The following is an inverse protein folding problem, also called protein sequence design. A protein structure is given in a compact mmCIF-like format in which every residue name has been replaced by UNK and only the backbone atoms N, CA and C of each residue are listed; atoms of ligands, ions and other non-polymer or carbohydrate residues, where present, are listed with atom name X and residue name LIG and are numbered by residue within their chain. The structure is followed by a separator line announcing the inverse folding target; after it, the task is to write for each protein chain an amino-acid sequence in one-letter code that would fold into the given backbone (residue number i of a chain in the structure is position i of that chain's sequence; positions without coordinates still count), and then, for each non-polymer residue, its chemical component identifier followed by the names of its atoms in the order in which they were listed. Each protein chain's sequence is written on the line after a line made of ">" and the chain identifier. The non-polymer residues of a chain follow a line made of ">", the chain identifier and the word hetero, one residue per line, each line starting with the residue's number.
data_IF_633065769840
#
_entry.id   IF_633065769840
#
_cell.length_a   1.000
_cell.length_b   1.000
_cell.length_c   1.000
_cell.angle_alpha   90.00
_cell.angle_beta   90.00
_cell.angle_gamma   90.00
#
_symmetry.space_group_name_H-M   'P 1'
#
loop_
_entity.id
_entity.type
_entity.pdbx_description
1 polymer ?
#
# COMPACT_ATOMS: atom_id res chain seq x y z
N UNK A 1 12.97 -8.32 6.52
CA UNK A 1 13.34 -7.94 7.67
C UNK A 1 13.78 -10.00 8.43
N UNK A 2 12.15 -10.30 8.39
CA UNK A 2 12.45 -11.75 8.99
C UNK A 2 12.56 -12.85 6.96
N UNK A 3 12.64 -14.40 7.89
CA UNK A 3 12.65 -15.23 6.83
C UNK A 3 11.78 -16.44 7.45
N UNK A 4 11.28 -17.06 6.43
CA UNK A 4 10.83 -18.32 6.87
C UNK A 4 11.17 -19.43 6.49
N UNK A 5 11.01 -20.32 7.59
CA UNK A 5 11.60 -22.14 6.89
C UNK A 5 10.27 -22.66 5.46
N UNK A 6 10.56 -23.56 5.17
CA UNK A 6 9.75 -24.15 3.85
C UNK A 6 8.09 -24.52 5.07
N UNK A 7 7.72 -24.33 5.58
CA UNK A 7 6.54 -24.97 6.66
C UNK A 7 6.25 -23.27 6.82
N UNK A 8 6.18 -22.03 6.11
CA UNK A 8 6.00 -20.76 6.84
C UNK A 8 6.14 -20.61 8.11
N UNK A 9 7.20 -21.19 8.63
CA UNK A 9 7.58 -20.64 10.67
C UNK A 9 8.06 -19.78 10.35
N UNK A 10 8.12 -18.61 10.99
CA UNK A 10 9.69 -17.63 11.11
C UNK A 10 10.56 -18.30 11.75
N UNK A 11 11.57 -17.58 11.24
CA UNK A 11 13.04 -17.71 12.04
C UNK A 11 13.72 -16.65 12.71
N UNK A 12 13.72 -16.62 13.92
CA UNK A 12 13.75 -15.85 14.76
C UNK A 12 15.34 -15.81 14.77
N UNK A 13 16.18 -16.57 15.03
CA UNK A 13 17.79 -16.01 15.13
C UNK A 13 18.41 -15.92 13.76
N UNK A 14 17.88 -15.62 12.84
CA UNK A 14 18.52 -15.37 11.59
C UNK A 14 19.94 -15.09 11.13
N UNK A 15 20.58 -14.47 11.97
CA UNK A 15 22.12 -14.22 11.75
C UNK A 15 23.07 -15.14 11.51
N UNK A 16 22.57 -16.03 13.03
CA UNK A 16 23.22 -17.81 13.24
C UNK A 16 22.60 -18.13 12.26
N UNK A 17 21.53 -18.62 12.53
CA UNK A 17 20.74 -19.32 11.23
C UNK A 17 20.07 -20.60 12.21
N UNK A 18 18.72 -21.11 12.24
CA UNK A 18 17.82 -22.11 12.43
C UNK A 18 18.35 -22.84 12.09
N UNK A 19 18.76 -24.66 12.52
CA UNK A 19 18.19 -25.55 11.62
C UNK A 19 17.11 -26.10 12.15
N UNK A 20 16.75 -26.75 10.89
CA UNK A 20 14.96 -27.57 11.37
C UNK A 20 14.64 -28.65 9.85
N UNK A 21 14.17 -29.74 10.65
CA UNK A 21 13.84 -30.42 10.00
C UNK A 21 13.09 -30.85 8.73
N UNK A 22 13.04 -30.76 7.62
CA UNK A 22 11.86 -30.67 6.99
C UNK A 22 11.73 -32.08 5.34
N UNK A 23 10.85 -32.66 5.49
CA UNK A 23 11.18 -34.42 4.72
C UNK A 23 12.74 -35.24 5.16
N UNK A 24 12.73 -35.09 6.27
CA UNK A 24 13.84 -36.48 6.62
C UNK A 24 14.89 -35.16 6.30
N UNK A 25 15.38 -34.31 5.86
CA UNK A 25 16.14 -33.47 5.69
C UNK A 25 16.65 -32.50 6.51
N UNK A 26 17.56 -32.01 7.19
CA UNK A 26 18.18 -30.89 8.07
C UNK A 26 18.60 -29.65 7.20
N UNK A 27 17.78 -28.57 7.45
CA UNK A 27 17.69 -27.22 6.49
C UNK A 27 18.26 -25.82 7.58
N UNK A 28 19.35 -25.32 7.31
CA UNK A 28 19.75 -24.14 8.19
C UNK A 28 19.10 -23.01 7.41
N UNK A 29 18.26 -22.61 8.09
CA UNK A 29 17.91 -21.07 7.37
C UNK A 29 18.14 -19.82 8.33
N UNK A 30 18.78 -18.94 7.47
CA UNK A 30 19.62 -17.61 7.78
C UNK A 30 19.26 -16.58 7.45
N UNK A 31 18.90 -15.58 7.84
CA UNK A 31 18.36 -13.84 7.46
C UNK A 31 19.27 -13.25 7.15
N UNK A 32 18.93 -11.86 7.82
CA UNK A 32 19.18 -10.49 7.85
C UNK A 32 19.43 -9.88 8.84
N UNK A 33 18.44 -10.70 10.12
CA UNK A 33 18.23 -10.01 11.62
C UNK A 33 17.76 -11.22 12.22
N UNK A 34 18.27 -11.22 13.33
CA UNK A 34 17.10 -11.68 14.58
C UNK A 34 15.84 -10.92 14.86
N UNK A 35 14.91 -11.63 15.42
CA UNK A 35 14.05 -11.49 16.25
C UNK A 35 13.63 -11.92 17.33
N UNK A 36 13.87 -10.45 18.30
CA UNK A 36 13.57 -11.52 19.89
C UNK A 36 12.05 -10.30 20.40
N UNK A 37 10.92 -11.35 20.63
CA UNK A 37 9.58 -10.67 20.96
C UNK A 37 9.56 -10.50 22.45
N UNK A 38 9.28 -10.35 23.00
CA UNK A 38 9.02 -9.57 24.61
C UNK A 38 7.52 -8.87 24.68
N UNK A 39 6.83 -9.63 25.59
CA UNK A 39 5.13 -9.46 25.96
C UNK A 39 5.69 -8.18 27.62
N UNK A 40 5.05 -7.27 27.33
CA UNK A 40 5.26 -6.54 28.65
C UNK A 40 3.94 -6.65 29.76
N UNK A 41 4.38 -6.10 30.81
CA UNK A 41 3.19 -6.45 32.53
C UNK A 41 2.21 -5.04 31.97
N UNK A 42 2.06 -4.20 30.75
CA UNK A 42 1.15 -3.61 30.48
C UNK A 42 0.21 -3.96 29.63
N UNK A 43 0.77 -5.39 29.16
CA UNK A 43 0.18 -5.63 27.77
C UNK A 43 0.53 -5.44 26.54
N UNK A 44 1.61 -4.50 26.10
CA UNK A 44 2.06 -3.95 25.27
C UNK A 44 3.28 -5.10 24.38
N UNK A 45 3.52 -5.49 23.43
CA UNK A 45 4.73 -6.44 22.52
C UNK A 45 5.80 -5.41 22.32
N UNK A 46 7.04 -5.74 22.52
CA UNK A 46 8.21 -5.00 21.78
C UNK A 46 8.22 -6.57 20.81
N UNK A 47 8.56 -6.19 19.39
CA UNK A 47 9.44 -6.93 18.50
C UNK A 47 10.77 -6.34 18.46
N UNK A 48 11.73 -6.51 18.84
CA UNK A 48 13.03 -6.13 18.36
C UNK A 48 14.03 -6.75 17.48
N UNK A 49 14.59 -6.03 16.38
CA UNK A 49 14.97 -6.68 15.18
C UNK A 49 16.80 -5.92 15.38
N UNK A 50 17.72 -6.99 15.26
CA UNK A 50 19.02 -6.50 15.06
C UNK A 50 19.16 -7.40 14.10
N UNK A 51 20.00 -6.25 13.42
CA UNK A 51 20.56 -6.36 11.87
C UNK A 51 21.97 -7.10 11.49
N UNK A 52 22.29 -7.68 10.73
CA UNK A 52 23.51 -7.82 10.72
C UNK A 52 24.27 -6.62 10.17
N UNK A 53 25.63 -6.25 10.68
CA UNK A 53 26.47 -5.18 10.13
C UNK A 53 26.72 -5.12 8.90
N UNK A 54 27.54 -6.43 8.39
CA UNK A 54 28.33 -6.90 7.01
C UNK A 54 27.07 -6.32 5.90
N UNK A 55 25.76 -5.89 5.85
CA UNK A 55 24.86 -5.97 4.66
C UNK A 55 25.05 -4.92 4.26
N UNK A 56 25.08 -5.30 2.63
CA UNK A 56 24.95 -3.84 1.77
C UNK A 56 23.91 -3.88 0.45
N UNK A 57 23.43 -2.90 0.28
CA UNK A 57 22.90 -3.20 -1.49
C UNK A 57 23.92 -3.64 -2.46
N UNK A 58 22.87 -3.87 -3.37
CA UNK A 58 23.41 -4.08 -5.14
C UNK A 58 23.97 -3.68 -4.93
N UNK A 59 24.58 -1.72 -5.06
CA UNK A 59 25.64 -1.02 -5.73
C UNK A 59 26.49 -0.71 -4.21
N UNK A 60 26.53 -1.39 -3.86
CA UNK A 60 27.59 -1.65 -2.36
C UNK A 60 27.18 -0.37 -0.99
N UNK A 61 26.36 0.14 -0.91
CA UNK A 61 26.04 1.28 -0.10
C UNK A 61 25.12 0.20 1.66
N UNK A 62 25.79 0.67 2.17
CA UNK A 62 25.63 0.03 3.45
C UNK A 62 23.67 0.46 4.11
N UNK A 63 23.37 -1.23 4.83
CA UNK A 63 22.06 -1.70 4.83
C UNK A 63 21.71 -1.23 6.41
N UNK A 64 21.49 -0.58 6.69
CA UNK A 64 21.02 0.27 8.50
C UNK A 64 19.81 -0.02 8.93
N UNK A 65 19.54 0.56 10.14
CA UNK A 65 18.32 0.90 10.70
C UNK A 65 17.90 1.44 10.01
N UNK A 66 18.85 2.76 9.36
CA UNK A 66 17.63 3.94 8.75
C UNK A 66 16.80 3.36 7.79
N UNK A 67 17.61 2.38 7.16
CA UNK A 67 16.69 2.04 5.51
C UNK A 67 15.70 1.14 6.09
N UNK A 68 15.81 0.41 7.45
CA UNK A 68 14.36 -0.34 8.04
C UNK A 68 13.09 0.64 8.19
N UNK A 69 13.54 1.94 8.98
CA UNK A 69 12.59 2.93 9.21
C UNK A 69 12.23 3.48 8.12
N UNK A 70 13.00 4.21 6.92
CA UNK A 70 12.00 4.35 5.73
C UNK A 70 11.33 3.90 5.21
N UNK A 71 11.75 2.28 5.17
CA UNK A 71 10.90 1.31 4.73
C UNK A 71 9.15 1.29 5.53
N UNK A 72 9.20 1.47 7.00
CA UNK A 72 8.27 1.20 7.52
C UNK A 72 7.37 2.46 7.49
N UNK A 73 8.27 3.69 6.71
CA UNK A 73 7.48 5.22 6.96
C UNK A 73 7.06 4.92 5.76
N UNK A 74 7.48 4.65 4.60
CA UNK A 74 6.93 4.61 3.03
C UNK A 74 5.55 3.65 3.33
N UNK A 75 5.60 2.28 3.77
CA UNK A 75 4.47 1.49 4.03
C UNK A 75 3.55 2.16 4.78
N UNK A 76 3.93 2.98 5.93
CA UNK A 76 2.49 3.83 6.95
C UNK A 76 2.22 4.75 6.29
N UNK A 77 2.82 5.35 5.38
CA UNK A 77 2.23 6.81 4.63
C UNK A 77 0.79 6.93 4.41
N UNK A 78 0.21 7.76 4.87
CA UNK A 78 -1.11 7.87 4.17
C UNK A 78 -1.89 7.59 2.44
N UNK A 79 -0.62 8.35 1.72
CA UNK A 79 -0.47 8.03 0.63
C UNK A 79 -0.10 6.65 -0.56
N UNK A 80 -0.07 6.02 0.55
CA UNK A 80 1.17 4.83 0.05
C UNK A 80 -0.14 3.68 -0.75
N UNK A 81 -0.62 3.39 -1.41
CA UNK A 81 -1.75 2.64 -2.61
C UNK A 81 -1.11 1.49 -3.21
N UNK A 82 -0.02 0.74 -2.55
CA UNK A 82 0.18 -0.33 -2.81
C UNK A 82 0.03 -1.91 -1.68
N UNK A 83 -0.28 -2.63 -2.62
CA UNK A 83 -0.23 -3.90 -1.33
C UNK A 83 0.45 -4.05 0.14
N UNK A 84 -0.39 -3.41 1.01
CA UNK A 84 0.27 -3.80 2.83
C UNK A 84 -0.75 -4.01 3.45
N UNK A 85 -0.53 -4.99 4.70
CA UNK A 85 -1.23 -4.85 5.99
C UNK A 85 -0.81 -4.49 6.79
N UNK A 86 0.75 -3.46 6.95
CA UNK A 86 0.85 -2.97 8.05
C UNK A 86 0.17 -2.24 8.82
N UNK A 87 -0.78 -1.70 8.38
CA UNK A 87 -1.91 -1.26 8.90
C UNK A 87 -2.85 -1.91 9.40
N UNK A 88 -2.66 -2.80 9.50
CA UNK A 88 -3.63 -4.03 10.61
C UNK A 88 -2.69 -4.41 11.77
N UNK A 89 -1.35 -3.76 11.95
CA UNK A 89 -1.31 -3.87 12.70
C UNK A 89 -1.23 -3.02 13.83
N UNK A 90 -1.15 -3.38 15.52
CA UNK A 90 -1.59 -2.42 16.08
C UNK A 90 -0.69 -1.99 16.69
N UNK A 91 0.45 -1.06 15.74
CA UNK A 91 1.62 -0.19 16.24
C UNK A 91 1.23 0.79 17.25
N UNK A 92 2.08 0.85 18.40
CA UNK A 92 1.92 2.24 18.91
C UNK A 92 2.02 3.30 18.02
N UNK A 93 1.29 4.52 17.78
CA UNK A 93 1.24 5.64 17.25
C UNK A 93 0.80 5.68 16.01
N UNK A 94 0.89 4.27 15.28
CA UNK A 94 0.46 4.53 13.72
C UNK A 94 -1.22 5.01 13.45
N UNK A 95 -1.89 4.65 14.54
CA UNK A 95 -3.25 5.45 13.99
C UNK A 95 -2.92 6.78 14.03
N UNK A 96 -2.52 7.60 15.26
CA UNK A 96 -2.28 8.91 15.19
C UNK A 96 -1.35 9.73 14.53
N UNK A 97 -0.24 8.76 13.88
CA UNK A 97 0.58 9.36 12.60
C UNK A 97 -0.27 9.21 11.23
N UNK A 98 -0.80 8.47 11.20
CA UNK A 98 -1.87 8.24 9.73
C UNK A 98 -3.27 9.28 10.02
N UNK A 99 -3.50 9.69 11.38
CA UNK A 99 -4.73 10.77 11.30
C UNK A 99 -4.76 11.78 11.02
N UNK A 100 -5.78 12.57 10.25
CA UNK A 100 -6.13 14.01 9.86
C UNK A 100 -5.40 13.62 8.40
N UNK A 101 -5.98 12.64 7.70
CA UNK A 101 -4.77 12.70 6.36
C UNK A 101 -6.80 11.79 5.98
N UNK A 102 -7.22 12.65 4.66
CA UNK A 102 -8.24 11.83 4.27
C UNK A 102 -8.15 12.19 2.23
N UNK A 103 -9.26 11.62 1.77
CA UNK A 103 -8.66 11.93 -0.07
C UNK A 103 -9.31 13.20 0.02
N UNK A 104 -8.75 13.56 -1.36
CA UNK A 104 -9.05 15.28 -1.17
C UNK A 104 -10.71 15.05 -1.68
N UNK A 105 -11.15 13.94 -2.72
CA UNK A 105 -12.62 13.64 -2.95
C UNK A 105 -13.69 13.88 -1.76
N UNK A 106 -13.11 12.86 -0.59
CA UNK A 106 -13.96 12.81 0.52
C UNK A 106 -14.47 14.04 1.58
N UNK A 107 -12.95 14.74 1.64
CA UNK A 107 -13.07 16.02 2.09
C UNK A 107 -14.23 16.86 1.30
N UNK A 108 -13.83 17.22 0.00
CA UNK A 108 -14.94 17.93 -0.25
C UNK A 108 -16.25 17.38 -0.85
N UNK A 109 -16.85 16.10 -0.71
CA UNK A 109 -18.16 15.50 -0.44
C UNK A 109 -18.78 16.17 0.89
N UNK A 110 -17.90 15.91 2.19
CA UNK A 110 -18.15 16.09 3.42
C UNK A 110 -18.11 17.30 3.65
N UNK A 111 -17.75 18.52 2.80
CA UNK A 111 -18.12 19.63 2.98
C UNK A 111 -19.13 20.41 2.09
N UNK A 112 -19.83 19.56 1.12
CA UNK A 112 -20.75 19.71 0.66
C UNK A 112 -20.57 21.39 -0.19
N UNK A 113 -21.61 21.04 -0.85
CA UNK A 113 -21.78 21.89 -2.85
C UNK A 113 -22.07 23.42 -2.07
N UNK A 114 -22.69 23.89 -1.13
CA UNK A 114 -22.46 24.86 -0.33
C UNK A 114 -21.53 25.48 0.70
N UNK A 115 -20.45 24.86 0.89
CA UNK A 115 -19.18 24.98 1.43
C UNK A 115 -18.72 26.85 1.03
N UNK A 116 -18.22 27.06 1.92
CA UNK A 116 -17.29 28.48 1.81
C UNK A 116 -16.01 28.29 2.51
N UNK A 117 -15.36 27.61 3.39
CA UNK A 117 -14.22 27.42 3.61
C UNK A 117 -13.27 26.30 2.46
N UNK A 118 -12.12 27.30 2.05
CA UNK A 118 -11.42 26.48 1.52
C UNK A 118 -9.98 26.64 2.30
N UNK A 119 -10.26 26.15 3.52
CA UNK A 119 -8.35 26.06 4.16
C UNK A 119 -7.81 24.69 3.86
N UNK A 120 -8.80 23.84 3.46
CA UNK A 120 -7.87 22.58 3.32
C UNK A 120 -8.13 22.15 1.58
N UNK A 121 -8.90 22.71 0.86
CA UNK A 121 -8.71 22.42 -0.64
C UNK A 121 -8.57 23.61 -0.76
N UNK A 122 -8.90 23.29 -2.29
CA UNK A 122 -8.91 25.01 -3.76
C UNK A 122 -10.73 25.02 -3.91
N UNK A 123 -11.30 26.39 -4.05
CA UNK A 123 -12.21 26.38 -4.59
C UNK A 123 -12.78 26.05 -6.23
N UNK A 124 -11.34 26.07 -6.82
CA UNK A 124 -11.25 25.57 -8.10
C UNK A 124 -12.02 23.87 -8.10
N UNK A 125 -10.91 23.17 -7.19
CA UNK A 125 -11.02 21.75 -6.71
C UNK A 125 -12.37 21.30 -6.29
N UNK A 126 -12.94 22.36 -5.87
CA UNK A 126 -14.46 22.01 -5.31
C UNK A 126 -15.60 22.37 -6.23
N UNK A 127 -15.10 23.33 -7.37
CA UNK A 127 -15.81 23.36 -8.64
C UNK A 127 -16.04 22.44 -9.50
N UNK A 128 -14.81 21.77 -9.56
CA UNK A 128 -14.57 20.58 -10.80
C UNK A 128 -15.23 19.49 -9.96
N UNK A 129 -15.40 19.20 -8.47
CA UNK A 129 -15.70 18.16 -7.93
C UNK A 129 -17.55 18.06 -8.45
N UNK A 130 -17.93 19.27 -7.95
CA UNK A 130 -19.24 19.30 -8.03
C UNK A 130 -19.95 19.42 -9.60
N UNK A 131 -18.72 20.31 -10.44
CA UNK A 131 -20.00 20.04 -11.49
C UNK A 131 -19.47 18.54 -12.11
N UNK A 132 -18.59 17.66 -11.70
CA UNK A 132 -18.32 16.42 -11.94
C UNK A 132 -19.43 15.47 -11.72
N UNK A 133 -20.11 15.52 -10.19
CA UNK A 133 -21.16 15.38 -9.52
C UNK A 133 -22.28 15.88 -10.73
N UNK A 134 -23.00 16.73 -10.52
CA UNK A 134 -24.05 17.31 -11.54
C UNK A 134 -23.77 17.15 -12.91
N UNK A 135 -22.84 16.30 -13.36
CA UNK A 135 -22.61 15.75 -14.99
C UNK A 135 -22.61 14.58 -14.71
N UNK A 136 -21.45 13.72 -14.93
CA UNK A 136 -21.16 12.61 -15.13
C UNK A 136 -22.30 11.25 -13.46
N UNK A 137 -22.02 12.50 -12.45
CA UNK A 137 -22.60 11.35 -11.55
C UNK A 137 -23.95 11.21 -11.21
N UNK A 138 -24.43 12.19 -11.93
CA UNK A 138 -26.38 12.15 -12.02
C UNK A 138 -26.37 11.19 -13.21
N UNK A 139 -25.35 11.18 -14.18
CA UNK A 139 -25.41 10.20 -15.43
C UNK A 139 -25.66 8.71 -15.17
N UNK A 140 -25.04 8.51 -14.08
CA UNK A 140 -24.13 7.06 -13.53
C UNK A 140 -25.61 6.73 -12.27
N UNK A 141 -26.26 7.47 -11.57
CA UNK A 141 -27.27 7.45 -11.25
C UNK A 141 -28.68 7.26 -11.83
N UNK A 142 -28.51 7.67 -12.80
CA UNK A 142 -29.59 7.43 -13.40
C UNK A 142 -29.73 6.55 -14.64
N UNK A 143 -28.74 5.64 -14.67
CA UNK A 143 -28.47 4.54 -15.22
C UNK A 143 -29.01 3.29 -14.43
N UNK A 144 -28.59 3.44 -12.97
CA UNK A 144 -29.26 2.74 -11.89
C UNK A 144 -30.86 2.73 -11.91
N UNK A 145 -30.93 4.35 -12.25
CA UNK A 145 -33.00 4.23 -12.01
C UNK A 145 -33.45 3.64 -12.92
N UNK A 146 -32.94 4.05 -14.11
CA UNK A 146 -33.95 3.03 -15.52
C UNK A 146 -33.61 1.54 -15.38
N UNK A 147 -32.25 1.12 -14.96
CA UNK A 147 -31.89 -0.35 -14.83
C UNK A 147 -33.38 -0.73 -13.61
N UNK A 148 -33.40 0.04 -12.34
CA UNK A 148 -34.41 -0.80 -11.77
C UNK A 148 -35.82 -0.22 -12.09
N UNK A 149 -36.50 0.45 -13.11
CA UNK A 149 -37.58 0.84 -13.74
C UNK A 149 -37.59 -0.48 -14.66
N UNK A 150 -36.45 -0.83 -15.31
CA UNK A 150 -36.71 -1.75 -16.09
C UNK A 150 -37.08 -2.98 -15.57
N UNK A 151 -36.42 -3.29 -15.07
CA UNK A 151 -36.61 -4.41 -13.75
C UNK A 151 -37.87 -4.58 -13.00
N UNK A 152 -38.67 -3.56 -13.43
CA UNK A 152 -39.82 -3.45 -12.19
C UNK A 152 -39.45 -3.57 -10.99
N UNK A 153 -38.73 -3.25 -10.15
CA UNK A 153 -38.63 -2.96 -9.25
C UNK A 153 -38.34 -1.40 -8.20
N UNK A 154 -38.95 -0.63 -9.57
CA UNK A 154 -39.42 0.72 -8.95
C UNK A 154 -40.10 1.26 -10.46
N UNK A 155 -41.36 2.13 -10.10
CA UNK A 155 -41.90 3.07 -10.86
C UNK A 155 -40.88 4.24 -11.41
N UNK A 156 -41.72 4.75 -12.81
CA UNK A 156 -41.12 5.38 -13.70
C UNK A 156 -40.91 6.79 -12.34
N UNK A 157 -39.76 7.89 -12.21
CA UNK A 157 -39.45 8.94 -11.75
C UNK A 157 -39.59 8.96 -10.37
N UNK A 158 -39.86 7.49 -9.65
CA UNK A 158 -39.53 7.51 -8.11
C UNK A 158 -37.74 6.82 -7.96
N UNK A 159 -37.30 7.89 -8.23
CA UNK A 159 -35.63 7.92 -8.09
C UNK A 159 -36.06 6.58 -6.15
N UNK A 160 -36.51 7.85 -5.18
CA UNK A 160 -36.39 6.87 -3.82
C UNK A 160 -36.57 5.73 -3.55
N UNK A 161 -37.74 4.96 -4.36
CA UNK A 161 -37.97 3.68 -5.18
C UNK A 161 -36.94 2.68 -5.42
N UNK A 162 -36.12 3.62 -6.44
CA UNK A 162 -35.12 2.98 -7.20
C UNK A 162 -33.64 2.76 -6.16
N UNK A 163 -33.66 3.69 -5.58
CA UNK A 163 -32.40 3.70 -4.61
C UNK A 163 -32.96 2.57 -3.43
N UNK A 164 -33.82 2.83 -2.69
CA UNK A 164 -34.11 1.54 -2.07
C UNK A 164 -34.11 0.54 -2.89
N UNK A 165 -34.59 -0.35 -3.63
CA UNK A 165 -34.36 -1.18 -4.64
C UNK A 165 -33.24 -1.46 -4.70
N UNK A 166 -31.71 -0.40 -4.90
CA UNK A 166 -30.72 -0.79 -5.53
C UNK A 166 -30.08 -0.97 -3.80
N UNK A 167 -30.74 -1.10 -2.83
CA UNK A 167 -29.76 -0.91 -1.38
C UNK A 167 -29.26 0.50 -0.74
N UNK A 168 -30.07 1.36 -1.06
CA UNK A 168 -30.22 2.60 -0.24
C UNK A 168 -30.86 3.21 0.30
N UNK A 169 -31.43 3.05 1.41
CA UNK A 169 -32.72 3.45 2.27
C UNK A 169 -32.66 4.41 2.60
N UNK A 170 -33.44 4.91 2.59
CA UNK A 170 -33.93 6.90 3.51
C UNK A 170 -34.17 7.45 2.87
N UNK A 171 -33.81 8.24 1.25
CA UNK A 171 -34.02 9.10 0.51
C UNK A 171 -35.08 9.90 0.29
N UNK A 172 -35.44 10.96 0.45
CA UNK A 172 -36.82 11.93 0.38
C UNK A 172 -37.42 11.65 -0.92
N UNK A 173 -38.94 11.53 -1.10
CA UNK A 173 -40.00 11.13 -1.94
C UNK A 173 -39.66 12.15 -2.87
N UNK A 174 -39.11 12.98 -3.07
CA UNK A 174 -38.68 14.24 -4.22
C UNK A 174 -37.12 14.02 -4.42
N UNK A 175 -36.43 13.26 -3.67
CA UNK A 175 -34.79 12.96 -4.32
C UNK A 175 -34.79 12.77 -5.44
N UNK A 176 -33.82 13.80 -6.66
CA UNK A 176 -33.27 13.65 -7.07
C UNK A 176 -31.97 12.64 -7.69
N UNK A 177 -31.77 12.38 -9.00
CA UNK A 177 -30.56 11.25 -9.02
C UNK A 177 -29.59 12.19 -8.62
N UNK A 178 -28.91 13.24 -8.47
CA UNK A 178 -28.38 13.93 -7.51
C UNK A 178 -27.93 13.83 -6.56
N UNK A 179 -29.17 13.55 -5.58
CA UNK A 179 -29.16 13.02 -4.29
C UNK A 179 -28.29 11.48 -4.02
N UNK A 180 -29.08 10.65 -5.20
CA UNK A 180 -29.04 9.61 -5.43
C UNK A 180 -27.73 9.29 -5.51
N UNK A 181 -26.64 9.84 -6.07
CA UNK A 181 -25.29 10.16 -6.28
C UNK A 181 -24.84 10.39 -5.45
N UNK A 182 -25.34 11.54 -4.28
CA UNK A 182 -24.71 11.53 -3.59
C UNK A 182 -24.64 11.11 -1.80
N UNK A 183 -25.57 10.11 -2.38
CA UNK A 183 -25.53 8.78 -1.33
C UNK A 183 -24.96 7.69 -1.67
N UNK A 184 -24.34 7.59 -2.88
CA UNK A 184 -23.44 6.71 -3.17
C UNK A 184 -22.36 7.09 -2.40
N UNK A 185 -22.04 8.37 -2.82
CA UNK A 185 -20.38 8.73 -2.38
C UNK A 185 -20.04 8.73 -0.78
N UNK A 186 -21.18 9.36 -0.05
CA UNK A 186 -21.30 9.15 1.18
C UNK A 186 -21.22 7.90 1.38
N UNK A 187 -21.93 6.64 1.20
CA UNK A 187 -21.72 5.43 1.47
C UNK A 187 -20.31 4.70 1.38
N UNK A 188 -19.62 5.02 0.48
CA UNK A 188 -18.24 4.84 0.11
C UNK A 188 -17.13 5.95 0.12
N UNK A 189 -17.24 6.89 0.96
CA UNK A 189 -16.52 7.83 1.21
C UNK A 189 -15.73 8.78 0.31
N UNK A 190 -16.59 8.68 -0.99
CA UNK A 190 -16.59 9.19 -1.92
C UNK A 190 -14.97 8.81 -2.93
N UNK A 191 -14.75 7.47 -3.08
CA UNK A 191 -13.78 6.82 -3.15
C UNK A 191 -14.86 5.93 -4.78
N UNK A 192 -14.15 6.36 -5.87
CA UNK A 192 -14.97 6.53 -7.20
C UNK A 192 -14.84 5.43 -7.46
N UNK A 193 -13.07 4.58 -7.08
CA UNK A 193 -12.83 3.42 -7.39
C UNK A 193 -13.86 2.16 -7.03
N UNK A 194 -14.25 2.47 -5.66
CA UNK A 194 -15.32 1.77 -4.72
C UNK A 194 -16.44 2.34 -4.84
N UNK A 195 -17.10 3.20 -5.77
CA UNK A 195 -18.45 3.17 -6.30
C UNK A 195 -18.76 2.65 -7.35
N UNK A 196 -17.58 1.75 -8.14
CA UNK A 196 -17.84 1.63 -9.34
C UNK A 196 -18.31 -0.32 -9.16
N UNK A 197 -18.61 -0.13 -7.96
CA UNK A 197 -19.55 -1.44 -7.18
C UNK A 197 -20.97 -1.40 -7.67
N UNK A 198 -21.35 -0.13 -7.80
CA UNK A 198 -22.94 0.11 -7.95
C UNK A 198 -23.24 0.21 -9.34
N UNK A 199 -22.43 0.00 -10.65
CA UNK A 199 -22.15 0.14 -11.55
C UNK A 199 -23.68 -0.63 -12.15
N UNK A 200 -24.41 0.19 -13.09
CA UNK A 200 -25.30 -0.02 -13.52
C UNK A 200 -25.71 -0.45 -15.69
N UNK A 201 -24.44 0.41 -15.52
CA UNK A 201 -24.59 0.61 -17.10
C UNK A 201 -23.19 1.24 -17.49
N UNK A 202 -22.56 2.29 -17.59
CA UNK A 202 -21.11 3.11 -17.74
C UNK A 202 -20.24 2.98 -16.67
N UNK A 203 -19.13 2.72 -16.81
CA UNK A 203 -17.66 2.89 -15.41
C UNK A 203 -18.55 3.89 -15.09
N UNK A 204 -17.83 4.34 -14.51
CA UNK A 204 -17.93 5.72 -13.45
C UNK A 204 -16.62 6.38 -13.57
N UNK A 205 -15.51 5.81 -14.14
CA UNK A 205 -14.15 6.74 -14.92
C UNK A 205 -14.73 6.76 -16.09
N UNK A 206 -15.54 6.25 -16.71
CA UNK A 206 -15.65 6.92 -18.07
C UNK A 206 -16.95 7.97 -18.33
N UNK A 207 -17.73 8.39 -16.96
CA UNK A 207 -18.29 9.54 -16.79
C UNK A 207 -17.77 10.74 -16.23
N UNK A 208 -16.61 10.32 -15.04
CA UNK A 208 -16.18 11.70 -14.77
C UNK A 208 -14.56 11.86 -15.05
N UNK A 209 -14.77 13.02 -15.07
CA UNK A 209 -13.38 13.80 -15.60
C UNK A 209 -11.82 12.73 -15.12
N UNK A 210 -10.76 12.70 -15.60
CA UNK A 210 -9.85 12.15 -14.82
C UNK A 210 -8.89 12.59 -13.55
N UNK A 211 -9.27 14.33 -13.91
CA UNK A 211 -8.85 15.21 -12.91
C UNK A 211 -9.41 14.68 -11.55
N UNK A 212 -10.31 14.89 -11.45
CA UNK A 212 -12.02 14.71 -10.12
C UNK A 212 -12.10 13.66 -10.00
N UNK A 213 -11.39 12.41 -10.91
CA UNK A 213 -11.49 10.60 -10.25
C UNK A 213 -10.48 10.43 -9.68
N UNK A 214 -9.36 11.27 -9.94
CA UNK A 214 -7.65 11.33 -9.26
C UNK A 214 -7.99 11.88 -7.56
N UNK A 215 -8.80 12.93 -7.63
CA UNK A 215 -8.91 13.32 -6.03
C UNK A 215 -9.37 12.57 -5.29
N UNK A 216 -10.12 11.29 -5.93
CA UNK A 216 -10.44 10.09 -4.89
C UNK A 216 -8.93 9.42 -4.30
N UNK A 217 -8.01 9.53 -5.06
CA UNK A 217 -6.63 8.92 -4.26
C UNK A 217 -5.81 10.11 -4.38
N UNK A 218 -5.89 11.53 -4.23
CA UNK A 218 -5.37 12.42 -3.75
C UNK A 218 -5.56 12.77 -2.40
N UNK A 219 -4.64 12.32 -1.26
CA UNK A 219 -4.94 12.72 -0.22
C UNK A 219 -4.50 14.32 0.81
N UNK A 220 -5.35 14.88 1.63
CA UNK A 220 -5.13 15.90 2.10
C UNK A 220 -4.84 16.05 3.55
N UNK A 221 -4.06 16.60 4.26
CA UNK A 221 -4.29 17.18 5.51
C UNK A 221 -5.38 17.87 6.28
N UNK A 222 -6.12 17.11 7.08
CA UNK A 222 -7.28 17.88 7.72
C UNK A 222 -6.54 18.83 9.25
N UNK A 223 -5.07 18.07 9.39
CA UNK A 223 -4.91 19.12 10.49
C UNK A 223 -3.47 18.61 11.27
N UNK A 224 -3.30 18.96 12.48
CA UNK A 224 -1.93 18.14 12.77
C UNK A 224 -2.49 16.55 13.20
N UNK A 225 -1.67 15.53 12.45
CA UNK A 225 -1.06 14.36 12.72
C UNK A 225 0.18 14.41 13.65
N UNK A 226 0.55 13.06 14.35
CA UNK A 226 1.50 12.64 15.09
C UNK A 226 2.81 12.83 14.29
N UNK A 227 3.81 13.67 14.46
CA UNK A 227 4.78 13.67 13.76
C UNK A 227 5.86 12.47 13.29
N UNK A 228 5.55 11.49 14.19
CA UNK A 228 6.07 10.01 14.25
C UNK A 228 5.02 8.82 14.63
N UNK A 229 5.78 7.26 14.21
CA UNK A 229 5.03 6.46 15.12
C UNK A 229 5.41 6.25 15.95
N UNK A 230 5.07 6.48 17.35
CA UNK A 230 5.97 5.94 18.57
C UNK A 230 6.59 4.91 18.99
N UNK A 231 5.36 4.23 17.80
CA UNK A 231 6.06 2.53 18.46
C UNK A 231 7.37 2.39 17.42
N UNK A 232 7.85 3.00 16.83
CA UNK A 232 8.74 2.61 15.77
C UNK A 232 10.08 3.17 16.33
N UNK A 233 11.43 2.64 17.05
CA UNK A 233 12.35 2.95 17.84
C UNK A 233 14.10 2.78 16.85
N UNK A 234 14.32 3.74 16.57
CA UNK A 234 15.79 3.51 16.58
C UNK A 234 16.52 2.98 17.73
N UNK A 235 17.05 2.01 17.40
CA UNK A 235 17.93 1.44 19.21
C UNK A 235 19.42 2.12 19.11
N UNK A 236 20.30 1.87 17.72
CA UNK A 236 20.90 2.14 16.92
C UNK A 236 21.33 2.07 15.38
N UNK A 237 21.91 2.11 14.72
CA UNK A 237 22.38 1.62 13.56
C UNK A 237 22.40 0.47 13.17
N UNK A 238 21.92 -0.74 13.72
CA UNK A 238 21.51 -2.28 13.55
C UNK A 238 20.72 -2.64 14.23
N UNK A 239 19.31 -1.97 14.86
CA UNK A 239 18.74 -2.30 16.07
C UNK A 239 17.57 -1.40 15.78
N UNK A 240 16.33 -1.88 15.52
CA UNK A 240 15.03 -1.19 15.77
C UNK A 240 14.11 -2.21 16.25
N UNK A 241 13.23 -1.14 17.33
CA UNK A 241 12.20 -2.12 18.08
C UNK A 241 10.98 -1.28 17.75
N UNK A 242 9.94 -2.15 16.94
CA UNK A 242 8.58 -2.19 16.60
C UNK A 242 7.84 -2.40 18.16
N UNK A 243 6.75 -1.39 18.91
CA UNK A 243 6.24 -1.84 19.67
C UNK A 243 4.80 -2.08 19.15
N UNK A 244 3.69 -2.86 20.01
CA UNK A 244 2.38 -3.00 19.65
C UNK A 244 1.85 -2.46 20.89
N UNK A 245 0.38 -1.78 20.48
CA UNK A 245 -0.36 -1.87 21.82
C UNK A 245 -0.69 -3.40 22.55
N UNK A 246 -1.04 -4.20 22.07
CA UNK A 246 -1.87 -5.44 21.91
C UNK A 246 -0.61 -6.58 21.56
N UNK A 247 -1.02 -7.84 22.29
CA UNK A 247 -0.66 -9.20 21.41
C UNK A 247 -1.32 -8.90 20.72
N UNK A 248 -0.85 -9.38 19.28
CA UNK A 248 -1.24 -10.17 17.59
C UNK A 248 -0.79 -10.78 16.88
N UNK A 249 -1.51 -12.46 17.50
CA UNK A 249 -0.36 -13.77 16.56
C UNK A 249 -0.10 -13.12 15.02
N UNK A 250 -0.57 -12.45 14.24
CA UNK A 250 -0.26 -12.32 12.88
C UNK A 250 0.77 -11.19 12.83
N UNK A 251 0.92 -10.25 13.48
CA UNK A 251 1.88 -9.08 13.76
C UNK A 251 3.27 -9.28 12.83
N UNK A 252 4.08 -10.41 13.88
CA UNK A 252 5.55 -10.89 12.89
C UNK A 252 5.37 -10.88 11.96
N UNK A 253 4.33 -11.53 10.88
CA UNK A 253 4.02 -11.67 9.24
C UNK A 253 4.51 -10.76 9.02
N UNK A 254 3.84 -9.47 9.14
CA UNK A 254 3.33 -8.42 8.74
C UNK A 254 4.64 -6.99 8.97
N UNK A 255 5.23 -7.58 10.18
CA UNK A 255 6.48 -6.63 10.74
C UNK A 255 7.65 -7.42 9.76
N UNK A 256 7.76 -8.42 9.18
CA UNK A 256 8.80 -8.53 8.36
C UNK A 256 8.60 -7.91 7.34
N UNK A 257 8.67 -6.65 7.46
CA UNK A 257 9.33 -6.00 5.75
C UNK A 257 10.11 -5.79 5.20
N UNK A 258 9.68 -5.89 3.48
CA UNK A 258 11.16 -5.75 2.46
C UNK A 258 12.01 -4.41 2.95
N UNK A 259 13.37 -4.18 2.95
CA UNK A 259 13.92 -3.09 3.39
C UNK A 259 14.55 -2.41 2.10
N UNK A 260 13.53 -1.33 1.79
CA UNK A 260 14.09 -0.43 0.67
C UNK A 260 15.08 0.87 1.13
N UNK A 261 16.65 0.67 0.57
CA UNK A 261 17.70 1.39 0.57
C UNK A 261 16.51 3.32 0.62
N UNK A 262 17.41 3.83 1.42
CA UNK A 262 16.91 5.36 1.52
C UNK A 262 17.65 6.31 0.69
N UNK A 263 18.82 5.94 0.25
CA UNK A 263 19.79 6.88 -0.16
C UNK A 263 19.08 6.93 -1.59
N UNK A 264 17.87 5.56 -2.48
CA UNK A 264 18.14 5.23 -3.68
C UNK A 264 16.15 5.68 -3.68
N UNK A 265 15.50 5.23 -2.84
CA UNK A 265 14.27 5.57 -3.08
C UNK A 265 13.51 6.74 -1.85
N UNK A 266 14.51 7.58 -1.63
CA UNK A 266 13.98 8.78 -0.24
C UNK A 266 15.19 9.88 -0.86
N UNK A 267 15.38 10.59 0.23
CA UNK A 267 15.64 12.00 0.13
C UNK A 267 16.88 12.03 1.01
N UNK A 268 17.75 11.73 0.77
CA UNK A 268 18.89 12.08 2.13
C UNK A 268 19.07 13.54 3.07
N UNK A 269 18.19 14.04 2.46
CA UNK A 269 18.38 15.67 2.81
C UNK A 269 17.41 16.14 3.77
N UNK A 270 16.40 15.16 3.52
CA UNK A 270 14.78 14.77 4.25
C UNK A 270 14.97 13.75 5.17
N UNK A 271 16.04 13.36 5.36
CA UNK A 271 16.10 12.33 6.34
C UNK A 271 16.97 13.30 7.57
N UNK A 272 16.08 12.91 8.45
CA UNK A 272 16.68 13.50 10.07
C UNK A 272 15.28 12.79 11.02
N UNK A 273 16.17 11.38 11.29
CA UNK A 273 15.45 10.27 12.69
C UNK A 273 14.96 11.82 13.74
N UNK A 274 16.11 11.88 14.14
CA UNK A 274 15.70 13.07 15.72
C UNK A 274 15.15 13.98 15.70
N UNK A 275 14.50 15.11 14.56
CA UNK A 275 13.81 15.75 13.79
C UNK A 275 12.88 14.95 13.08
N UNK A 276 12.12 13.53 13.24
CA UNK A 276 11.18 12.76 12.85
C UNK A 276 11.30 13.09 11.03
N UNK A 277 11.78 13.70 10.79
CA UNK A 277 12.04 13.45 9.05
C UNK A 277 12.76 11.75 8.35
N UNK A 278 11.97 11.19 8.04
CA UNK A 278 11.89 9.67 7.49
C UNK A 278 12.42 9.70 5.86
N UNK A 279 12.99 10.80 5.38
CA UNK A 279 13.55 10.86 4.08
C UNK A 279 12.65 10.88 2.69
N UNK A 280 11.42 11.69 3.52
CA UNK A 280 10.54 11.79 2.29
C UNK A 280 9.54 13.06 3.16
N UNK A 281 8.27 13.91 2.33
CA UNK A 281 7.52 14.77 3.08
C UNK A 281 6.32 13.96 3.11
N UNK A 282 5.74 13.51 4.67
CA UNK A 282 4.73 12.90 4.60
C UNK A 282 3.40 13.42 3.72
N UNK A 283 2.87 12.30 3.20
CA UNK A 283 1.62 12.80 2.41
C UNK A 283 2.36 12.83 0.48
N UNK A 284 3.82 13.13 0.34
CA UNK A 284 4.53 12.50 -0.76
C UNK A 284 5.11 11.62 -1.33
N UNK A 285 4.86 10.44 -1.91
CA UNK A 285 5.79 9.59 -2.17
C UNK A 285 6.33 9.60 -3.63
N UNK A 286 5.61 10.78 -4.35
CA UNK A 286 6.26 11.35 -6.02
C UNK A 286 7.61 10.71 -6.29
N UNK A 287 8.84 10.75 -5.30
CA UNK A 287 9.93 10.27 -5.51
C UNK A 287 10.33 8.88 -5.78
N UNK A 288 9.90 8.16 -4.53
CA UNK A 288 9.51 6.79 -4.21
C UNK A 288 8.88 6.06 -5.57
N UNK A 289 7.66 7.08 -5.97
CA UNK A 289 6.97 6.26 -7.35
C UNK A 289 7.78 6.22 -8.44
N UNK A 290 8.47 7.05 -8.49
CA UNK A 290 9.54 7.57 -9.79
C UNK A 290 10.63 6.84 -10.13
N UNK A 291 11.05 6.01 -8.98
CA UNK A 291 12.09 5.37 -9.19
C UNK A 291 11.67 3.45 -9.35
N UNK A 292 10.51 3.43 -8.76
CA UNK A 292 10.04 1.51 -8.98
C UNK A 292 10.68 1.17 -9.74
N UNK A 293 10.20 1.34 -11.29
CA UNK A 293 10.37 0.76 -12.30
C UNK A 293 12.03 0.06 -12.55
N UNK A 294 13.11 0.76 -11.18
CA UNK A 294 14.53 0.49 -11.94
C UNK A 294 14.51 -0.14 -10.05
N UNK A 295 14.22 -1.22 -9.50
CA UNK A 295 14.12 -1.55 -8.20
C UNK A 295 15.87 -2.01 -7.91
N UNK A 296 15.94 -1.13 -6.53
CA UNK A 296 17.43 -1.24 -6.09
C UNK A 296 17.23 -2.31 -5.06
N UNK A 297 18.22 -3.59 -4.37
CA UNK A 297 17.84 -3.79 -3.25
C UNK A 297 19.12 -4.69 -2.97
N UNK A 298 18.95 -5.39 -1.67
CA UNK A 298 20.31 -5.94 -0.98
C UNK A 298 20.08 -7.77 -1.39
N UNK A 299 18.79 -8.27 -2.29
CA UNK A 299 18.81 -10.05 -2.84
C UNK A 299 19.97 -10.36 -3.31
N UNK A 300 19.67 -11.39 -4.13
CA UNK A 300 20.58 -12.41 -4.30
C UNK A 300 21.03 -11.94 -6.18
N UNK A 301 19.89 -11.32 -6.31
CA UNK A 301 19.98 -10.75 -8.22
C UNK A 301 19.45 -8.91 -8.01
N UNK A 302 20.29 -8.53 -8.70
CA UNK A 302 20.38 -6.89 -9.01
C UNK A 302 19.56 -6.89 -10.43
N UNK A 303 18.94 -5.67 -10.37
CA UNK A 303 18.00 -5.65 -11.80
C UNK A 303 18.78 -4.85 -12.91
N UNK A 304 18.58 -5.28 -13.98
CA UNK A 304 19.63 -4.59 -14.71
C UNK A 304 18.90 -3.46 -15.81
N UNK A 305 17.67 -4.23 -16.54
CA UNK A 305 16.64 -3.52 -17.49
C UNK A 305 15.19 -4.72 -17.85
N UNK A 306 14.68 -3.96 -17.30
CA UNK A 306 13.20 -4.84 -18.57
C UNK A 306 12.80 -4.40 -20.19
N UNK A 307 12.80 -5.05 -20.72
CA UNK A 307 12.66 -4.58 -22.18
C UNK A 307 12.14 -5.66 -22.93
N UNK A 308 11.46 -5.49 -23.95
CA UNK A 308 10.33 -6.31 -24.66
C UNK A 308 9.67 -7.88 -24.00
N UNK A 309 9.04 -7.09 -22.88
CA UNK A 309 8.15 -8.29 -22.14
C UNK A 309 9.67 -9.10 -21.03
N UNK A 310 10.76 -8.96 -21.16
CA UNK A 310 11.92 -9.68 -20.17
C UNK A 310 12.32 -8.68 -18.97
N UNK A 311 12.62 -9.28 -18.21
CA UNK A 311 13.37 -8.36 -17.26
C UNK A 311 14.76 -9.31 -16.94
N UNK A 312 15.27 -8.58 -16.97
CA UNK A 312 16.91 -8.75 -16.84
C UNK A 312 17.69 -8.76 -15.74
N UNK A 313 18.18 -9.75 -14.42
CA UNK A 313 18.68 -9.83 -13.46
C UNK A 313 20.27 -10.31 -13.92
N UNK A 314 21.28 -9.97 -12.98
CA UNK A 314 22.75 -10.32 -12.80
C UNK A 314 22.93 -11.02 -11.51
N UNK A 315 23.73 -11.84 -11.25
CA UNK A 315 23.68 -11.79 -9.49
C UNK A 315 24.13 -10.91 -8.80
N UNK A 316 24.12 -10.83 -7.98
CA UNK A 316 24.80 -9.58 -6.81
C UNK A 316 25.96 -10.07 -6.02
N UNK A 317 26.62 -9.88 -6.44
CA UNK A 317 28.23 -9.98 -5.37
C UNK A 317 28.38 -9.66 -3.95
N UNK A 318 27.33 -8.83 -3.56
CA UNK A 318 27.49 -7.81 -2.39
C UNK A 318 26.16 -8.92 -1.72
N UNK A 319 25.77 -9.97 -2.04
CA UNK A 319 24.95 -10.92 -1.07
C UNK A 319 25.29 -11.47 -0.31
N UNK A 320 24.97 -11.19 1.14
CA UNK A 320 25.29 -11.62 2.57
C UNK A 320 25.34 -13.19 2.33
N UNK A 321 24.44 -14.14 1.67
CA UNK A 321 24.92 -15.48 1.47
C UNK A 321 25.59 -15.97 0.93
N UNK A 322 26.09 -15.44 -0.51
CA UNK A 322 27.50 -15.18 -1.12
C UNK A 322 26.73 -15.23 -2.84
N UNK A 323 27.50 -14.95 -3.22
CA UNK A 323 26.90 -14.22 -4.66
C UNK A 323 26.38 -15.90 -5.42
N UNK A 324 25.03 -15.64 -6.26
CA UNK A 324 24.68 -17.20 -6.68
C UNK A 324 25.54 -17.63 -8.04
N UNK A 325 25.66 -18.47 -8.24
CA UNK A 325 25.99 -19.51 -9.44
C UNK A 325 25.74 -18.74 -10.34
N UNK A 326 23.98 -19.07 -10.50
CA UNK A 326 23.29 -18.74 -11.84
C UNK A 326 23.84 -17.54 -12.39
N UNK A 327 24.97 -16.81 -12.86
CA UNK A 327 25.31 -15.40 -13.72
C UNK A 327 23.88 -14.30 -14.12
N UNK A 328 23.36 -14.91 -14.69
CA UNK A 328 21.66 -14.14 -15.31
C UNK A 328 20.24 -15.12 -15.30
N UNK A 329 19.71 -14.13 -14.88
CA UNK A 329 18.21 -14.90 -14.43
C UNK A 329 17.25 -13.67 -15.08
N UNK A 330 16.50 -14.51 -16.11
CA UNK A 330 15.11 -13.59 -17.14
C UNK A 330 13.71 -13.81 -16.59
N UNK A 331 13.09 -12.86 -16.27
CA UNK A 331 11.84 -13.43 -16.19
C UNK A 331 11.10 -13.11 -17.39
N UNK A 332 10.12 -13.62 -18.06
CA UNK A 332 9.67 -13.85 -19.39
C UNK A 332 8.29 -13.58 -18.98
N UNK A 333 7.39 -12.63 -19.54
CA UNK A 333 5.97 -12.67 -19.31
C UNK A 333 5.62 -13.31 -20.76
N UNK A 334 5.18 -14.67 -20.25
CA UNK A 334 4.05 -15.61 -20.78
C UNK A 334 2.35 -16.17 -20.66
N UNK A 335 1.78 -15.99 -21.47
CA UNK A 335 0.36 -16.69 -21.42
C UNK A 335 0.60 -17.84 -20.91
N UNK A 336 -0.58 -18.41 -19.30
CA UNK A 336 -0.32 -19.58 -19.02
C UNK A 336 -0.45 -21.21 -20.15
N UNK A 337 -1.35 -20.95 -21.16
CA UNK A 337 -1.15 -21.58 -22.24
C UNK A 337 0.24 -21.97 -22.89
N UNK A 338 1.22 -21.05 -22.57
CA UNK A 338 2.67 -21.29 -23.71
C UNK A 338 3.44 -21.71 -22.55
N UNK A 339 3.20 -22.14 -21.13
CA UNK A 339 3.73 -22.37 -20.01
C UNK A 339 4.98 -23.66 -20.23
N UNK A 340 3.95 -24.92 -20.62
CA UNK A 340 4.04 -25.97 -20.79
C UNK A 340 5.06 -26.34 -22.00
N UNK A 341 4.49 -25.35 -23.08
CA UNK A 341 5.13 -25.66 -24.56
C UNK A 341 6.71 -24.77 -24.11
N UNK A 342 6.95 -23.85 -23.51
CA UNK A 342 7.94 -22.81 -22.94
C UNK A 342 9.17 -23.74 -22.56
N UNK A 343 8.58 -24.77 -21.90
CA UNK A 343 9.58 -25.81 -20.83
C UNK A 343 10.12 -26.69 -22.02
N UNK A 344 8.76 -28.12 -22.67
CA UNK A 344 9.30 -28.51 -24.09
C UNK A 344 10.27 -27.97 -24.74
N UNK A 345 10.29 -26.86 -25.44
CA UNK A 345 11.24 -26.35 -26.52
C UNK A 345 12.50 -25.53 -25.89
N UNK A 346 12.44 -25.30 -24.22
CA UNK A 346 13.92 -25.17 -23.86
C UNK A 346 13.69 -23.69 -24.29
N UNK A 347 12.53 -23.19 -24.16
CA UNK A 347 12.57 -21.27 -24.49
C UNK A 347 12.51 -20.47 -22.79
N UNK A 348 11.88 -21.59 -21.90
CA UNK A 348 12.43 -21.21 -20.75
C UNK A 348 12.46 -22.66 -20.02
N UNK A 349 13.55 -22.24 -18.29
CA UNK A 349 13.79 -23.32 -18.03
C UNK A 349 13.16 -23.91 -16.46
N UNK A 350 12.50 -22.60 -16.20
CA UNK A 350 11.39 -22.92 -15.39
C UNK A 350 10.15 -21.98 -15.37
N UNK A 351 9.20 -22.72 -15.19
CA UNK A 351 7.49 -22.09 -15.01
C UNK A 351 6.95 -22.39 -13.42
N UNK A 352 6.38 -20.85 -13.34
CA UNK A 352 5.18 -21.18 -12.07
C UNK A 352 3.88 -21.11 -12.09
#
# INVERSE_FOLDING_TARGET
>A
LLNSDRQGAIVFNGIEGETREYNGTDYTYKGISDCTVTENTDGTVDYNFKLRDDLVFSDGEKLTADDVIFSIYVLADPTYDGSSSLFSVPIEGLEEYRQNMSTLSAVIGEAGKDNTDFSVFSEDDAKAFWAAVEDGGVKFAQEIIDYCVEQGAASEGDVAGAAAAWGFDGLAADATAEDFFIAIGTKYDWNFASMEAETAGSALSDLIPEEVYNMSTEDVSLGESAPNISGVTKVNDYEVNIRTTKVDATAIYQLGVTVAPLHYYGELDKYDYENNKFGFDKGDLSHVRSVTTKPLGAGPYKFIKFENGVINFEANEHYYAGCPKTKYMNFIESQESDKLNGIITGTVDITC
#
